data_IF_406279500075
#
_entry.id   IF_406279500075
#
_cell.length_a   1.000
_cell.length_b   1.000
_cell.length_c   1.000
_cell.angle_alpha   90.00
_cell.angle_beta   90.00
_cell.angle_gamma   90.00
#
_symmetry.space_group_name_H-M   'P 1'
#
loop_
_entity.id
_entity.type
_entity.pdbx_description
1 polymer ?
#
# COMPACT_ATOMS: atom_id res chain seq x y z
N UNK A 1 3.70 8.20 -11.12
CA UNK A 1 2.73 7.55 -10.49
C UNK A 1 1.19 7.63 -10.96
N UNK A 2 0.56 6.99 -11.46
CA UNK A 2 -1.00 7.79 -11.24
C UNK A 2 -1.66 7.50 -9.98
N UNK A 3 -2.36 8.15 -9.50
CA UNK A 3 -3.11 8.64 -7.79
C UNK A 3 -3.06 6.97 -7.38
N UNK A 4 -2.83 6.14 -6.58
CA UNK A 4 -3.08 5.06 -5.54
C UNK A 4 -2.71 3.91 -6.12
N UNK A 5 -2.06 4.36 -7.14
CA UNK A 5 -0.65 3.20 -7.55
C UNK A 5 0.27 3.30 -6.84
N UNK A 6 0.24 2.18 -6.16
CA UNK A 6 1.41 1.67 -5.44
C UNK A 6 2.80 1.14 -5.98
N UNK A 7 2.64 0.24 -6.86
CA UNK A 7 3.34 -0.64 -7.34
C UNK A 7 3.03 -0.38 -8.64
N UNK A 8 3.88 -0.85 -9.82
CA UNK A 8 4.28 -1.20 -11.12
C UNK A 8 5.14 -1.82 -11.08
N UNK A 9 6.07 -1.97 -12.61
CA UNK A 9 7.29 -2.65 -13.04
C UNK A 9 7.10 -3.70 -14.21
N UNK A 10 8.08 -3.89 -15.12
CA UNK A 10 7.97 -4.72 -16.18
C UNK A 10 7.48 -5.89 -15.89
N UNK A 11 6.64 -6.56 -16.92
CA UNK A 11 6.03 -7.51 -16.98
C UNK A 11 6.30 -8.04 -18.08
N UNK A 12 7.03 -9.58 -17.86
CA UNK A 12 7.79 -10.42 -19.03
C UNK A 12 6.78 -11.68 -19.40
N UNK A 13 6.66 -11.97 -20.34
CA UNK A 13 6.16 -13.20 -21.06
C UNK A 13 7.31 -13.73 -22.17
N UNK A 14 8.00 -14.41 -20.98
CA UNK A 14 9.13 -14.84 -21.38
C UNK A 14 9.31 -16.76 -21.10
N UNK A 15 10.42 -17.14 -21.60
CA UNK A 15 10.73 -18.72 -21.78
C UNK A 15 11.23 -19.44 -21.25
N UNK A 16 11.07 -19.65 -19.44
CA UNK A 16 12.46 -19.91 -18.36
C UNK A 16 12.77 -21.19 -18.49
N UNK A 17 12.90 -22.18 -19.73
CA UNK A 17 13.65 -22.81 -19.59
C UNK A 17 14.65 -22.96 -19.43
N UNK A 18 15.69 -21.92 -20.71
CA UNK A 18 16.80 -21.62 -20.05
C UNK A 18 16.87 -20.06 -19.30
N UNK A 19 17.34 -20.02 -18.05
CA UNK A 19 17.61 -19.14 -17.14
C UNK A 19 18.46 -18.18 -17.84
N UNK A 20 19.60 -18.61 -18.28
CA UNK A 20 20.79 -17.36 -18.87
C UNK A 20 20.31 -16.38 -19.64
N UNK A 21 19.39 -17.24 -20.67
CA UNK A 21 19.03 -16.59 -21.84
C UNK A 21 17.54 -16.20 -21.34
N UNK A 22 16.42 -16.19 -20.64
CA UNK A 22 16.18 -15.30 -19.83
C UNK A 22 16.22 -14.57 -19.41
N UNK A 23 16.98 -14.00 -18.68
CA UNK A 23 17.89 -13.13 -18.28
C UNK A 23 18.07 -11.85 -18.71
N UNK A 24 19.18 -12.79 -20.20
CA UNK A 24 19.00 -11.73 -21.22
C UNK A 24 18.46 -11.26 -21.72
N UNK A 25 16.93 -12.05 -22.02
CA UNK A 25 15.79 -11.51 -22.61
C UNK A 25 15.07 -10.43 -21.94
N UNK A 26 15.10 -10.30 -20.52
CA UNK A 26 14.52 -9.36 -19.45
C UNK A 26 15.82 -8.05 -19.68
N UNK A 27 16.74 -8.35 -19.72
CA UNK A 27 17.23 -6.80 -19.49
C UNK A 27 17.44 -6.21 -20.94
N UNK A 28 17.46 -6.57 -22.28
CA UNK A 28 16.93 -6.11 -23.47
C UNK A 28 15.92 -5.92 -23.23
N UNK A 29 14.51 -6.76 -23.30
CA UNK A 29 13.16 -5.75 -23.06
C UNK A 29 13.27 -4.79 -22.08
N UNK A 30 14.22 -4.64 -21.10
CA UNK A 30 13.89 -3.87 -20.00
C UNK A 30 14.24 -2.62 -20.72
N UNK A 31 15.56 -2.35 -21.63
CA UNK A 31 16.41 -1.43 -22.36
C UNK A 31 15.35 -0.69 -23.24
N UNK A 32 14.62 -1.57 -23.79
CA UNK A 32 13.66 -1.17 -24.75
C UNK A 32 12.59 -0.69 -24.45
N UNK A 33 12.07 -1.02 -23.43
CA UNK A 33 10.92 -0.25 -22.34
C UNK A 33 11.59 0.97 -21.64
N UNK A 34 13.09 0.96 -21.43
CA UNK A 34 13.86 2.47 -20.85
C UNK A 34 13.97 3.24 -21.98
N UNK A 35 14.22 3.02 -23.36
CA UNK A 35 13.84 3.82 -24.56
C UNK A 35 12.62 4.70 -24.49
N UNK A 36 11.77 3.90 -23.95
CA UNK A 36 10.43 4.58 -24.37
C UNK A 36 9.63 5.47 -23.37
N UNK A 37 10.66 5.70 -22.22
CA UNK A 37 10.37 6.48 -21.12
C UNK A 37 10.77 7.95 -21.32
N UNK A 38 9.16 8.78 -21.94
CA UNK A 38 9.28 10.29 -21.92
C UNK A 38 10.76 10.99 -21.20
N UNK A 39 11.29 11.97 -21.65
CA UNK A 39 12.31 13.04 -21.22
C UNK A 39 11.93 13.67 -19.87
N UNK A 40 11.73 13.25 -18.79
CA UNK A 40 10.87 13.61 -17.91
C UNK A 40 12.24 13.84 -16.79
N UNK A 41 11.78 15.26 -16.04
CA UNK A 41 12.50 15.94 -15.06
C UNK A 41 12.59 14.77 -14.04
N UNK A 42 11.85 13.74 -13.59
CA UNK A 42 12.18 13.53 -12.67
C UNK A 42 10.90 11.75 -13.00
N UNK A 43 12.25 10.88 -12.70
CA UNK A 43 11.05 9.00 -13.02
C UNK A 43 11.29 8.39 -11.38
N UNK A 44 9.92 8.43 -11.55
CA UNK A 44 10.04 7.25 -9.93
C UNK A 44 9.23 6.57 -10.16
N UNK A 45 9.85 5.00 -9.70
CA UNK A 45 8.55 3.92 -9.73
C UNK A 45 9.31 2.89 -8.57
N UNK A 46 7.90 2.16 -7.92
CA UNK A 46 8.26 1.11 -7.14
C UNK A 46 7.70 0.07 -7.85
N UNK A 47 8.33 -1.13 -7.72
CA UNK A 47 8.50 -2.27 -8.25
C UNK A 47 7.27 -3.27 -7.43
N UNK A 48 6.36 -4.01 -8.15
CA UNK A 48 5.69 -4.92 -7.06
C UNK A 48 6.48 -6.13 -6.34
N UNK A 49 6.19 -6.63 -5.52
CA UNK A 49 7.23 -7.62 -5.01
C UNK A 49 7.69 -9.15 -6.15
N UNK A 50 7.26 -8.68 -6.68
CA UNK A 50 7.36 -9.97 -7.84
C UNK A 50 8.30 -9.87 -8.60
N UNK A 51 8.62 -8.31 -8.77
CA UNK A 51 10.03 -8.00 -9.80
C UNK A 51 11.26 -8.25 -8.79
N UNK A 52 11.69 -8.97 -9.08
CA UNK A 52 12.63 -9.53 -8.43
C UNK A 52 14.10 -8.89 -8.37
N UNK A 53 14.17 -7.95 -9.71
CA UNK A 53 15.42 -7.20 -9.88
C UNK A 53 15.26 -5.96 -10.75
N UNK A 54 16.57 -5.07 -10.77
CA UNK A 54 16.11 -3.65 -11.44
C UNK A 54 17.29 -3.58 -12.48
N UNK A 55 18.53 -4.63 -12.84
CA UNK A 55 19.98 -4.64 -13.46
C UNK A 55 19.88 -3.31 -14.46
N UNK A 56 18.86 -3.74 -15.52
CA UNK A 56 18.30 -3.02 -16.61
C UNK A 56 18.38 -1.44 -16.09
N UNK A 57 17.87 -1.16 -15.46
CA UNK A 57 17.69 -0.01 -14.85
C UNK A 57 18.71 0.65 -14.14
N UNK A 58 19.50 0.03 -13.47
CA UNK A 58 21.02 0.56 -12.59
C UNK A 58 22.22 0.63 -13.64
N UNK A 59 21.91 -0.16 -14.95
CA UNK A 59 22.96 -0.21 -16.01
C UNK A 59 22.88 0.82 -17.10
N UNK A 60 21.35 1.48 -16.80
CA UNK A 60 20.76 2.92 -17.68
C UNK A 60 20.42 4.18 -16.75
N UNK A 61 21.58 4.28 -15.69
CA UNK A 61 21.52 5.37 -14.79
C UNK A 61 20.73 5.45 -13.86
N UNK A 62 19.65 4.84 -14.15
CA UNK A 62 18.78 4.83 -12.92
C UNK A 62 19.20 4.91 -11.31
N UNK A 63 19.02 5.15 -9.97
CA UNK A 63 19.24 4.72 -8.71
C UNK A 63 18.70 3.82 -8.83
N UNK A 64 19.05 2.31 -8.19
CA UNK A 64 18.28 1.54 -7.32
C UNK A 64 18.22 1.76 -6.20
N UNK A 65 17.13 1.33 -5.58
CA UNK A 65 16.79 1.25 -4.13
C UNK A 65 15.87 0.64 -3.42
N UNK A 66 16.08 0.02 -2.44
CA UNK A 66 14.93 -1.10 -1.68
C UNK A 66 13.70 -0.34 -0.59
N UNK A 67 12.36 -0.52 -0.66
CA UNK A 67 11.43 -0.19 0.10
C UNK A 67 11.20 -1.47 0.61
N UNK A 68 10.09 -1.57 1.83
CA UNK A 68 9.21 -2.22 2.35
C UNK A 68 8.41 -2.64 2.62
N UNK A 69 7.71 -3.46 1.87
CA UNK A 69 6.19 -3.70 2.65
C UNK A 69 6.44 -5.52 3.65
N UNK A 70 4.94 -5.41 4.23
CA UNK A 70 4.37 -6.16 5.02
C UNK A 70 3.38 -7.39 3.96
N UNK A 71 3.05 -8.43 4.46
CA UNK A 71 2.87 -9.63 3.45
C UNK A 71 2.54 -10.87 4.51
N UNK A 72 0.92 -11.33 4.07
CA UNK A 72 0.47 -13.01 4.61
C UNK A 72 0.65 -13.51 2.87
N UNK A 73 0.89 -14.40 3.06
CA UNK A 73 0.98 -15.55 1.50
C UNK A 73 -0.51 -16.04 1.67
N UNK A 74 -0.70 -15.96 0.18
CA UNK A 74 -2.49 -16.92 -0.20
C UNK A 74 -1.98 -18.54 0.48
N UNK A 75 -1.23 -19.01 0.56
CA UNK A 75 -1.30 -20.11 1.35
C UNK A 75 -0.95 -20.58 2.85
N UNK A 76 -1.31 -19.62 4.01
CA UNK A 76 -1.97 -19.88 4.80
C UNK A 76 -2.78 -19.95 5.46
N UNK A 77 -3.40 -20.57 6.54
CA UNK A 77 -4.59 -20.99 7.12
C UNK A 77 -4.75 -19.52 8.14
N UNK A 78 -6.15 -19.28 7.99
CA UNK A 78 -6.72 -18.21 8.95
C UNK A 78 -6.74 -18.63 10.52
N UNK A 79 -6.50 -19.93 10.72
CA UNK A 79 -5.84 -20.37 11.82
C UNK A 79 -4.42 -20.16 12.64
N UNK A 80 -3.90 -20.26 11.78
CA UNK A 80 -2.30 -20.51 11.64
C UNK A 80 -1.93 -18.99 11.84
N UNK A 81 -2.88 -17.72 11.23
CA UNK A 81 -1.95 -16.89 11.00
C UNK A 81 -2.79 -15.67 12.57
N UNK A 82 -4.51 -16.36 12.79
CA UNK A 82 -5.04 -16.10 14.38
C UNK A 82 -3.55 -16.36 15.43
N UNK A 83 -3.66 -17.73 15.53
CA UNK A 83 -2.27 -18.22 16.19
C UNK A 83 -1.57 -17.01 16.50
N UNK A 84 -0.84 -16.91 15.19
CA UNK A 84 0.45 -15.63 14.96
C UNK A 84 0.57 -15.05 15.54
N UNK A 85 -0.88 -14.34 15.61
CA UNK A 85 -0.87 -12.64 15.63
C UNK A 85 -0.02 -12.97 17.71
N UNK A 86 0.71 -11.31 17.75
CA UNK A 86 1.10 -10.95 18.96
C UNK A 86 -0.17 -11.11 19.74
N UNK A 87 -0.19 -11.62 21.06
CA UNK A 87 -1.35 -11.24 21.85
C UNK A 87 -2.00 -10.06 22.21
N UNK A 88 -1.35 -8.88 22.26
CA UNK A 88 -1.96 -7.57 22.45
C UNK A 88 -2.75 -7.05 21.43
N UNK A 89 -1.98 -7.53 19.98
CA UNK A 89 -3.16 -7.66 18.88
C UNK A 89 -4.78 -8.56 18.77
N UNK A 90 -4.62 -9.55 19.42
CA UNK A 90 -5.18 -10.77 19.63
C UNK A 90 -6.37 -10.05 20.15
N UNK A 91 -5.62 -9.69 21.85
CA UNK A 91 -6.83 -9.10 22.92
C UNK A 91 -7.86 -7.67 22.35
N UNK A 92 -6.78 -7.01 21.25
CA UNK A 92 -7.29 -5.62 20.84
C UNK A 92 -8.15 -6.11 19.53
N UNK A 93 -8.44 -7.12 18.62
CA UNK A 93 -9.17 -7.63 17.85
C UNK A 93 -10.38 -8.04 18.72
N UNK A 94 -10.30 -8.78 19.38
CA UNK A 94 -11.04 -9.77 20.49
C UNK A 94 -12.16 -8.97 21.51
N UNK A 95 -11.56 -7.87 22.14
CA UNK A 95 -12.17 -6.71 22.25
C UNK A 95 -12.66 -5.49 21.71
N UNK A 96 -11.81 -5.31 20.64
CA UNK A 96 -12.59 -4.59 19.23
C UNK A 96 -13.92 -5.35 19.44
N UNK A 97 -14.24 -6.37 19.19
CA UNK A 97 -15.16 -7.02 18.16
C UNK A 97 -16.55 -6.84 19.21
N UNK A 98 -16.08 -6.35 20.17
CA UNK A 98 -17.35 -6.30 21.57
C UNK A 98 -18.00 -4.45 21.08
N UNK A 99 -17.19 -3.90 20.95
CA UNK A 99 -17.34 -2.62 20.95
C UNK A 99 -17.99 -1.81 19.51
N UNK A 100 -17.67 -2.83 18.31
CA UNK A 100 -18.09 -2.13 16.94
C UNK A 100 -18.27 -4.00 15.97
N UNK A 101 -19.54 -3.30 15.10
CA UNK A 101 -20.11 -3.65 14.49
C UNK A 101 -19.75 -3.91 12.75
N UNK A 102 -18.92 -4.45 11.92
CA UNK A 102 -18.43 -4.51 10.98
C UNK A 102 -19.17 -4.38 9.72
N UNK A 103 -19.36 -3.49 8.67
CA UNK A 103 -20.46 -3.46 7.38
C UNK A 103 -19.70 -3.03 6.51
N UNK A 104 -19.71 -3.42 5.21
CA UNK A 104 -19.73 -2.97 4.04
C UNK A 104 -20.43 -1.44 3.69
N UNK A 105 -19.34 -0.59 3.54
CA UNK A 105 -19.37 0.94 3.48
C UNK A 105 -19.74 1.52 1.90
N UNK A 106 -20.87 2.34 1.52
CA UNK A 106 -20.94 3.21 -0.08
C UNK A 106 -19.88 3.86 0.07
N UNK A 107 -19.29 3.79 -1.24
CA UNK A 107 -18.01 4.95 -1.88
C UNK A 107 -18.24 6.49 -1.43
N UNK A 108 -19.74 6.80 -1.37
CA UNK A 108 -19.86 8.34 -0.62
C UNK A 108 -20.07 8.18 0.99
N UNK A 109 -20.07 7.69 1.45
CA UNK A 109 -20.10 7.68 2.68
C UNK A 109 -18.55 7.32 3.67
N UNK A 110 -17.90 6.44 2.70
CA UNK A 110 -16.69 6.67 2.80
C UNK A 110 -15.83 7.81 3.10
N UNK A 111 -15.70 8.25 1.48
CA UNK A 111 -15.35 9.12 1.09
C UNK A 111 -15.59 10.42 2.40
N UNK A 112 -16.91 11.16 2.58
CA UNK A 112 -17.22 11.97 3.84
C UNK A 112 -16.56 11.53 4.50
N UNK A 113 -16.55 10.38 5.28
CA UNK A 113 -15.82 9.84 6.63
C UNK A 113 -14.29 9.89 6.70
N UNK A 114 -13.62 10.01 5.39
CA UNK A 114 -12.28 10.17 5.30
C UNK A 114 -11.81 11.79 5.30
N UNK A 115 -12.72 12.46 4.33
CA UNK A 115 -12.39 13.87 4.54
C UNK A 115 -13.07 14.60 5.94
N UNK A 116 -13.98 14.28 6.46
CA UNK A 116 -14.17 14.75 8.04
C UNK A 116 -13.50 14.95 9.12
N UNK A 117 -11.92 13.22 8.74
CA UNK A 117 -11.38 12.82 9.48
C UNK A 117 -9.73 13.06 9.35
N UNK A 118 -9.75 13.87 7.87
CA UNK A 118 -8.57 14.69 7.93
C UNK A 118 -8.96 16.18 8.39
N UNK A 119 -10.01 16.56 7.80
CA UNK A 119 -10.24 18.23 8.78
C UNK A 119 -10.03 18.45 9.54
N UNK A 120 -10.83 17.19 10.84
CA UNK A 120 -10.54 17.35 12.32
C UNK A 120 -9.25 17.35 12.76
N UNK A 121 -8.49 16.47 11.79
CA UNK A 121 -6.64 16.91 12.28
C UNK A 121 -5.66 17.83 11.63
N UNK A 122 -6.43 19.37 10.41
CA UNK A 122 -5.82 19.68 10.09
C UNK A 122 -5.43 19.77 9.16
N UNK A 123 -5.54 18.37 8.50
CA UNK A 123 -4.94 17.94 7.30
C UNK A 123 -5.37 17.80 5.74
N UNK A 124 -5.03 17.81 5.07
CA UNK A 124 -5.62 18.24 4.03
C UNK A 124 -5.25 16.47 3.10
N UNK A 125 -6.42 16.22 1.73
CA UNK A 125 -6.12 14.56 1.20
C UNK A 125 -4.89 14.98 0.06
N UNK A 126 -4.27 14.53 -0.08
CA UNK A 126 -2.88 14.44 -0.57
C UNK A 126 -3.04 13.89 -1.76
N UNK A 127 -4.25 13.13 -2.32
CA UNK A 127 -4.60 13.01 -3.70
C UNK A 127 -5.68 13.85 -4.34
N UNK A 128 -6.21 14.72 -3.52
CA UNK A 128 -7.48 15.66 -4.02
C UNK A 128 -8.29 14.83 -3.87
N UNK A 129 -9.53 15.49 -3.08
CA UNK A 129 -10.82 14.62 -2.57
C UNK A 129 -11.81 14.05 -4.12
N UNK A 130 -11.74 15.17 -4.81
CA UNK A 130 -12.15 14.68 -6.40
C UNK A 130 -11.57 13.40 -6.94
N UNK A 131 -10.09 13.52 -7.11
CA UNK A 131 -9.50 12.45 -7.48
C UNK A 131 -9.78 11.22 -7.01
N UNK A 132 -9.74 11.43 -5.47
CA UNK A 132 -10.23 10.03 -4.27
C UNK A 132 -11.23 9.33 -4.80
N UNK A 133 -12.35 9.77 -4.86
CA UNK A 133 -13.57 9.69 -4.76
C UNK A 133 -13.69 9.13 -6.17
N UNK A 134 -13.24 9.48 -7.59
CA UNK A 134 -13.43 8.63 -8.60
C UNK A 134 -12.84 7.60 -8.72
N UNK A 135 -11.55 7.53 -7.65
CA UNK A 135 -11.16 6.25 -7.94
C UNK A 135 -11.43 5.11 -6.92
N UNK A 136 -12.27 5.55 -5.85
CA UNK A 136 -13.06 4.70 -4.85
C UNK A 136 -14.17 4.41 -5.44
N UNK A 137 -14.47 4.88 -6.18
CA UNK A 137 -15.89 4.33 -6.90
C UNK A 137 -15.71 3.73 -8.31
N UNK A 138 -14.63 3.89 -8.76
CA UNK A 138 -14.30 3.27 -9.82
C UNK A 138 -13.51 1.35 -9.53
N UNK A 139 -12.68 1.22 -8.19
CA UNK A 139 -12.83 -0.07 -8.00
C UNK A 139 -13.56 -0.74 -7.47
N UNK A 140 -14.77 0.42 -6.57
CA UNK A 140 -16.00 -0.35 -6.18
C UNK A 140 -16.64 -1.34 -7.24
N UNK A 141 -17.05 -0.17 -8.35
CA UNK A 141 -18.01 -0.56 -9.20
C UNK A 141 -17.26 -1.53 -10.41
N UNK A 142 -16.03 -1.58 -10.79
CA UNK A 142 -15.47 -2.49 -11.20
C UNK A 142 -15.24 -3.51 -10.33
N UNK A 143 -15.23 -3.91 -9.34
CA UNK A 143 -15.35 -5.06 -8.39
C UNK A 143 -13.95 -5.50 -7.76
N UNK A 144 -13.24 -4.36 -7.84
CA UNK A 144 -11.89 -4.63 -7.96
C UNK A 144 -11.18 -4.02 -6.52
N UNK A 145 -12.13 -4.22 -5.77
CA UNK A 145 -11.81 -3.99 -3.74
C UNK A 145 -13.23 -3.58 -3.55
N UNK A 146 -13.07 -3.03 -2.07
CA UNK A 146 -14.39 -2.55 -1.39
C UNK A 146 -14.05 -1.98 -0.41
N UNK A 147 -15.60 -1.57 0.43
CA UNK A 147 -15.17 -0.80 1.64
C UNK A 147 -15.74 -1.40 2.90
N UNK A 148 -14.80 -1.20 4.21
CA UNK A 148 -15.16 -1.82 5.58
C UNK A 148 -15.31 -0.75 6.30
N UNK A 149 -16.36 -0.27 7.28
CA UNK A 149 -16.81 0.87 8.26
C UNK A 149 -17.18 -0.54 9.65
N UNK A 150 -16.39 0.28 10.45
CA UNK A 150 -16.58 0.03 11.65
C UNK A 150 -17.63 0.87 12.55
N UNK A 151 -18.64 0.27 13.11
CA UNK A 151 -19.64 1.23 13.23
C UNK A 151 -20.02 0.90 15.39
N UNK A 152 -19.57 1.68 16.46
CA UNK A 152 -20.10 1.91 17.40
C UNK A 152 -21.26 1.17 17.86
N UNK A 153 -21.94 1.15 19.06
CA UNK A 153 -22.98 0.53 19.71
C UNK A 153 -24.37 2.01 19.52
N UNK A 154 -23.87 2.88 19.06
CA UNK A 154 -24.54 4.31 18.61
C UNK A 154 -25.28 4.25 17.07
N UNK A 155 -24.37 3.02 16.39
CA UNK A 155 -24.81 2.92 15.03
C UNK A 155 -23.68 4.12 14.28
N UNK A 156 -22.62 4.81 15.03
CA UNK A 156 -21.72 5.90 14.02
C UNK A 156 -21.23 5.07 13.90
N UNK A 157 -20.42 5.79 12.58
CA UNK A 157 -19.67 5.11 11.94
C UNK A 157 -18.16 5.93 12.41
N UNK A 158 -17.04 4.76 13.29
CA UNK A 158 -15.81 5.19 13.77
C UNK A 158 -14.93 4.97 13.18
N UNK A 159 -14.59 4.10 12.38
CA UNK A 159 -13.53 3.72 11.12
C UNK A 159 -13.55 3.06 10.32
N UNK A 160 -13.34 3.27 9.58
CA UNK A 160 -13.21 2.77 7.81
C UNK A 160 -11.59 2.27 7.24
N UNK A 161 -11.77 1.27 6.19
CA UNK A 161 -10.58 0.70 5.22
C UNK A 161 -11.11 0.84 3.85
N UNK A 162 -10.44 1.06 2.75
CA UNK A 162 -10.46 0.72 1.75
C UNK A 162 -9.36 -0.53 1.11
N UNK A 163 -9.49 -1.31 0.74
CA UNK A 163 -8.95 -3.30 0.54
C UNK A 163 -9.44 -2.95 -1.05
N UNK A 164 -8.07 -2.61 -1.95
CA UNK A 164 -8.30 -3.17 -3.31
C UNK A 164 -7.75 -4.36 -3.62
N UNK A 165 -8.04 -5.06 -4.60
CA UNK A 165 -7.28 -6.47 -5.24
C UNK A 165 -6.92 -6.47 -6.67
N UNK A 166 -6.21 -7.43 -6.98
CA UNK A 166 -6.08 -7.85 -7.90
C UNK A 166 -5.82 -9.54 -8.05
N UNK A 167 -5.81 -10.29 -9.02
CA UNK A 167 -5.38 -11.72 -9.47
C UNK A 167 -4.45 -12.47 -8.31
N UNK A 168 -3.74 -11.77 -7.66
CA UNK A 168 -2.77 -11.90 -6.66
C UNK A 168 -2.69 -11.48 -5.27
N UNK A 169 -3.19 -10.67 -4.88
CA UNK A 169 -3.16 -9.68 -3.95
C UNK A 169 -4.05 -9.17 -3.32
N UNK A 170 -4.60 -8.85 -2.52
CA UNK A 170 -5.39 -7.87 -1.65
C UNK A 170 -4.78 -6.53 -0.63
N UNK A 171 -5.14 -5.38 -1.24
CA UNK A 171 -3.84 -4.29 -0.74
C UNK A 171 -4.95 -3.58 0.04
N UNK A 172 -3.98 -3.17 1.83
CA UNK A 172 -4.68 -2.69 2.75
C UNK A 172 -4.56 -1.19 2.06
N UNK A 173 -5.26 -0.28 1.21
CA UNK A 173 -4.78 0.75 0.60
C UNK A 173 -5.16 2.15 1.55
N UNK A 174 -6.33 2.25 2.02
CA UNK A 174 -6.89 3.36 2.73
C UNK A 174 -7.67 3.15 4.25
N UNK A 175 -7.44 3.92 4.92
CA UNK A 175 -7.63 3.63 6.44
C UNK A 175 -8.00 5.19 6.89
N UNK A 176 -9.26 5.39 7.54
CA UNK A 176 -9.48 6.36 8.55
C UNK A 176 -10.52 6.20 9.97
N UNK A 177 -9.87 6.86 10.98
CA UNK A 177 -10.70 6.79 11.94
C UNK A 177 -11.08 8.03 12.65
N UNK A 178 -12.15 7.99 13.80
CA UNK A 178 -12.40 9.17 14.53
C UNK A 178 -11.27 9.23 15.79
N UNK A 179 -10.99 10.37 16.47
CA UNK A 179 -10.04 10.33 17.28
C UNK A 179 -10.10 9.48 18.91
N UNK A 180 -12.03 9.75 19.14
CA UNK A 180 -12.52 8.72 20.22
C UNK A 180 -12.66 7.23 19.65
N UNK A 181 -12.25 6.78 18.58
CA UNK A 181 -12.65 5.35 18.26
C UNK A 181 -12.27 4.32 19.27
N UNK A 182 -12.64 2.99 19.99
CA UNK A 182 -12.29 2.12 20.85
C UNK A 182 -10.89 1.96 19.68
N UNK A 183 -9.55 2.20 20.11
CA UNK A 183 -8.07 1.23 20.20
C UNK A 183 -8.54 0.03 18.79
N UNK A 184 -9.44 -0.69 19.25
CA UNK A 184 -9.41 -2.11 18.27
C UNK A 184 -10.42 -1.89 17.27
N UNK A 185 -10.89 -1.09 16.45
CA UNK A 185 -11.85 -0.58 15.56
C UNK A 185 -10.69 -0.94 14.43
N UNK A 186 -9.51 -0.09 14.11
CA UNK A 186 -9.12 -0.67 12.58
C UNK A 186 -8.98 -2.30 12.86
N UNK A 187 -7.97 -2.43 13.55
CA UNK A 187 -7.62 -4.22 14.00
C UNK A 187 -8.53 -5.00 13.84
N UNK A 188 -9.83 -4.86 14.27
CA UNK A 188 -10.89 -5.24 13.58
C UNK A 188 -11.64 -5.29 12.46
N UNK A 189 -11.23 -4.32 11.33
CA UNK A 189 -11.59 -4.39 10.09
C UNK A 189 -10.13 -4.69 9.39
N UNK A 190 -8.86 -4.67 9.72
CA UNK A 190 -7.99 -5.46 9.25
C UNK A 190 -8.00 -6.42 9.25
N UNK A 191 -8.29 -7.27 10.61
CA UNK A 191 -8.26 -8.40 10.79
C UNK A 191 -9.37 -9.28 9.63
N UNK A 192 -10.54 -8.46 9.83
CA UNK A 192 -12.21 -9.23 8.43
C UNK A 192 -11.04 -8.76 7.21
N UNK A 193 -10.23 -7.57 6.53
CA UNK A 193 -9.75 -7.75 5.34
C UNK A 193 -8.95 -8.99 5.08
N UNK A 194 -7.75 -9.46 6.04
CA UNK A 194 -7.01 -10.32 6.07
C UNK A 194 -7.97 -11.75 5.96
N UNK A 195 -8.85 -11.93 6.93
CA UNK A 195 -9.70 -13.45 6.15
C UNK A 195 -10.49 -13.20 4.87
N UNK A 196 -10.89 -12.53 4.90
CA UNK A 196 -11.36 -12.04 3.47
C UNK A 196 -10.46 -12.08 2.18
N UNK A 197 -9.04 -11.47 2.53
CA UNK A 197 -7.99 -12.03 1.44
C UNK A 197 -7.67 -13.54 1.32
N UNK A 198 -7.43 -14.36 2.45
CA UNK A 198 -7.61 -15.79 2.58
C UNK A 198 -8.38 -16.59 1.90
N UNK A 199 -9.30 -16.57 2.57
CA UNK A 199 -10.85 -16.97 1.55
C UNK A 199 -11.07 -16.86 -0.09
N UNK A 200 -10.14 -15.29 -0.61
CA UNK A 200 -9.88 -15.60 -1.84
C UNK A 200 -8.56 -16.30 -2.51
N UNK A 201 -8.03 -16.76 -1.64
CA UNK A 201 -6.64 -17.67 -1.70
C UNK A 201 -5.55 -15.84 -2.32
N UNK A 202 -5.85 -14.86 -1.92
CA UNK A 202 -5.37 -13.81 -2.32
C UNK A 202 -4.05 -13.98 -1.22
N UNK A 203 -2.91 -13.01 -1.60
CA UNK A 203 -1.73 -12.65 -0.58
C UNK A 203 -2.07 -11.22 -0.31
N UNK A 204 -2.16 -11.10 1.06
CA UNK A 204 -2.63 -9.78 2.15
C UNK A 204 -1.23 -8.93 2.07
N UNK A 205 -0.71 -7.48 1.47
CA UNK A 205 -0.37 -6.53 1.11
C UNK A 205 -0.59 -5.78 2.12
N UNK A 206 -0.12 -4.84 3.07
CA UNK A 206 -0.14 -3.77 3.75
C UNK A 206 0.06 -2.72 3.47
N UNK A 207 0.45 -2.73 2.06
CA UNK A 207 1.03 -1.70 1.13
C UNK A 207 1.82 -0.54 1.49
N UNK A 208 2.92 -1.17 2.06
CA UNK A 208 3.93 -0.37 2.22
C UNK A 208 3.99 -0.51 4.08
N UNK A 209 4.87 0.73 4.47
CA UNK A 209 5.40 1.01 5.37
C UNK A 209 5.79 2.52 6.03
N UNK A 210 4.23 3.52 5.97
CA UNK A 210 4.70 4.88 5.69
C UNK A 210 5.33 5.55 6.92
N UNK A 211 5.50 4.84 7.94
CA UNK A 211 6.05 5.72 9.40
C UNK A 211 6.32 4.44 10.38
N UNK A 212 7.10 4.77 11.59
CA UNK A 212 7.30 3.97 12.71
C UNK A 212 6.23 3.81 13.64
N UNK A 213 5.56 4.31 13.30
CA UNK A 213 4.58 3.99 14.37
C UNK A 213 3.43 3.40 13.61
N UNK A 214 3.11 3.35 12.57
CA UNK A 214 2.20 2.11 11.70
C UNK A 214 2.59 1.14 11.15
N UNK A 215 4.35 0.91 11.40
CA UNK A 215 5.05 -0.37 11.59
C UNK A 215 4.84 -0.95 12.82
N UNK A 216 5.15 -0.67 14.13
CA UNK A 216 4.64 -1.22 15.12
C UNK A 216 3.24 -1.35 15.14
N UNK A 217 2.20 -0.62 15.00
CA UNK A 217 0.71 -1.08 14.49
C UNK A 217 0.77 -2.93 13.80
N UNK A 218 1.21 -2.95 12.84
CA UNK A 218 1.13 -3.41 12.07
C UNK A 218 1.91 -5.16 11.97
N UNK A 219 3.18 -4.82 12.74
CA UNK A 219 4.12 -5.89 12.80
C UNK A 219 3.62 -6.26 14.19
N UNK A 220 2.30 -5.93 14.94
CA UNK A 220 1.33 -6.51 15.86
C UNK A 220 0.35 -7.80 15.20
N UNK A 221 0.37 -7.91 13.90
CA UNK A 221 -0.22 -9.14 13.20
C UNK A 221 1.05 -10.22 12.81
N UNK A 222 1.94 -10.01 13.03
CA UNK A 222 3.28 -11.06 12.72
C UNK A 222 3.26 -10.87 11.33
N UNK A 223 3.13 -10.58 10.27
CA UNK A 223 3.25 -10.32 8.81
C UNK A 223 5.06 -10.50 8.23
N UNK A 224 5.34 -11.37 7.04
CA UNK A 224 6.40 -11.10 6.96
C UNK A 224 6.94 -10.25 6.28
N UNK A 225 8.34 -9.66 6.17
CA UNK A 225 8.76 -8.19 5.51
C UNK A 225 9.19 -8.82 3.94
N UNK A 226 8.99 -7.73 3.14
CA UNK A 226 9.20 -8.25 1.81
C UNK A 226 9.83 -6.71 1.31
N UNK A 227 10.30 -7.02 0.40
CA UNK A 227 11.37 -6.10 -0.57
C UNK A 227 10.79 -5.65 -1.54
N UNK A 228 10.84 -4.20 -2.02
CA UNK A 228 10.08 -3.58 -3.22
C UNK A 228 11.16 -3.03 -3.80
N UNK A 229 11.59 -3.27 -5.10
CA UNK A 229 12.46 -2.35 -5.84
C UNK A 229 11.70 -1.59 -5.92
N UNK A 230 12.73 -0.30 -6.17
CA UNK A 230 12.17 1.36 -6.24
C UNK A 230 13.33 2.33 -7.17
N UNK A 231 12.90 2.42 -8.08
CA UNK A 231 13.99 2.73 -9.22
C UNK A 231 13.59 4.45 -9.77
N UNK A 232 15.08 5.17 -9.44
CA UNK A 232 14.33 6.37 -9.70
C UNK A 232 15.50 7.28 -10.87
N UNK A 233 15.35 7.98 -11.07
CA UNK A 233 16.77 8.92 -12.04
C UNK A 233 15.94 10.76 -12.25
N UNK A 234 16.50 11.37 -11.89
CA UNK A 234 16.77 13.08 -11.83
C UNK A 234 17.09 13.41 -13.00
N UNK A 235 16.53 14.46 -13.33
CA UNK A 235 17.85 15.59 -14.52
C UNK A 235 18.55 16.04 -12.99
N UNK A 236 19.85 17.08 -13.62
CA UNK A 236 20.34 17.79 -12.62
C UNK A 236 19.78 18.94 -11.70
N UNK A 237 19.14 19.56 -12.73
CA UNK A 237 18.08 20.72 -12.06
C UNK A 237 17.38 20.15 -10.72
N UNK A 238 16.55 19.10 -10.88
CA UNK A 238 15.70 18.22 -10.49
C UNK A 238 16.52 18.20 -8.87
N UNK A 239 17.79 17.32 -9.12
CA UNK A 239 18.45 17.47 -7.82
C UNK A 239 19.02 18.51 -7.40
N UNK A 240 19.40 19.34 -7.41
CA UNK A 240 20.11 20.36 -7.06
C UNK A 240 18.02 21.36 -6.59
N UNK A 241 17.13 20.94 -7.00
CA UNK A 241 16.10 21.66 -6.16
C UNK A 241 15.75 21.09 -5.31
N UNK A 242 15.83 19.70 -5.03
CA UNK A 242 15.70 18.58 -4.16
C UNK A 242 16.47 19.33 -3.17
N UNK A 243 17.76 19.33 -3.41
CA UNK A 243 18.79 19.65 -2.24
C UNK A 243 18.44 20.84 -1.83
N UNK A 244 18.49 21.59 -2.20
CA UNK A 244 18.06 23.10 -1.52
C UNK A 244 17.04 22.88 -1.12
N UNK A 245 15.76 22.28 -0.93
CA UNK A 245 14.50 22.11 -0.16
C UNK A 245 14.75 21.20 1.08
N UNK A 246 16.06 20.92 0.99
CA UNK A 246 16.64 19.66 1.90
C UNK A 246 17.22 20.32 2.90
N UNK A 247 18.00 21.42 2.98
CA UNK A 247 18.47 22.73 3.60
C UNK A 247 17.59 23.63 4.13
N UNK A 248 16.70 23.77 3.32
CA UNK A 248 15.20 24.79 4.18
C UNK A 248 14.77 23.89 4.87
N UNK A 249 14.50 22.66 5.06
CA UNK A 249 13.60 22.12 5.54
C UNK A 249 14.46 20.76 5.99
N UNK A 250 14.98 20.63 7.65
CA UNK A 250 15.57 19.51 7.58
C UNK A 250 13.91 18.47 8.35
N UNK A 251 13.92 17.57 7.19
CA UNK A 251 13.10 16.03 7.42
C UNK A 251 13.83 15.80 8.78
N UNK A 252 12.78 15.30 9.60
CA UNK A 252 13.06 14.76 10.41
C UNK A 252 12.51 13.12 9.26
N UNK A 253 13.88 12.29 9.18
CA UNK A 253 13.91 11.12 8.85
C UNK A 253 13.13 10.32 7.96
N UNK A 254 13.80 10.72 6.64
CA UNK A 254 12.62 10.42 5.85
C UNK A 254 12.77 9.16 4.62
N UNK A 255 13.20 8.03 6.18
CA UNK A 255 12.46 6.43 5.16
C UNK A 255 11.19 5.94 4.48
N UNK A 256 10.33 6.73 5.17
CA UNK A 256 9.02 6.59 4.65
C UNK A 256 8.42 7.66 3.85
N UNK A 257 9.00 8.00 2.92
CA UNK A 257 8.72 9.54 1.99
C UNK A 257 7.35 8.58 0.97
N UNK A 258 6.49 9.11 1.14
CA UNK A 258 5.49 8.47 0.21
C UNK A 258 5.66 10.12 -1.32
N UNK A 259 5.69 9.70 -2.16
CA UNK A 259 6.24 11.08 -2.97
C UNK A 259 4.72 11.11 -3.08
N UNK A 260 3.79 11.52 -3.02
CA UNK A 260 3.53 12.54 -3.68
C UNK A 260 4.03 13.88 -4.58
#
# INVERSE_FOLDING_TARGET
>A
MPPLTRTLGPAFKINETDKTRAMLDRISITEELIGQIPDVHSFYQIFDPRVEDALAFGLNGFTVATRYTLQFSADRSIEELWKGLHYKTRNMIRTGQKFVTVKPLEPAQFNRFYENNLEARSRSNVYGSSVMQRLVDAFVERGAGYLLGAFDATGALVAAIGVTFDNHAAYYMLSSRTRDAHGGAISVLVWQAIEDAMKRQLTFDFDGIPNASTFRFLSGFKPVLKPRIVIERHSPVWSMAKAGRRLIRPRKSDWFVSTV
#
